data_IF_728970642577
#
_entry.id   IF_728970642577
#
_cell.length_a   1.000
_cell.length_b   1.000
_cell.length_c   1.000
_cell.angle_alpha   90.00
_cell.angle_beta   90.00
_cell.angle_gamma   90.00
#
_symmetry.space_group_name_H-M   'P 1'
#
loop_
_entity.id
_entity.type
_entity.pdbx_description
1 polymer ?
#
# COMPACT_ATOMS: atom_id res chain seq x y z
N UNK A 1 8.33 14.86 1.10
CA UNK A 1 7.11 14.08 1.57
C UNK A 1 6.91 15.19 3.37
N UNK A 2 5.69 15.81 3.77
CA UNK A 2 5.58 16.60 4.67
C UNK A 2 5.92 15.41 5.78
N UNK A 3 5.22 16.11 7.35
CA UNK A 3 4.82 14.95 8.01
C UNK A 3 3.49 15.10 7.95
N UNK A 4 2.50 15.68 7.95
CA UNK A 4 1.30 15.60 7.14
C UNK A 4 1.31 14.47 6.19
N UNK A 5 1.76 13.98 5.30
CA UNK A 5 1.65 13.18 4.48
C UNK A 5 1.97 11.66 4.84
N UNK A 6 2.94 11.81 5.78
CA UNK A 6 3.72 10.60 6.11
C UNK A 6 2.31 10.03 7.50
N UNK A 7 1.88 11.06 8.59
CA UNK A 7 0.61 10.70 9.29
C UNK A 7 -0.05 9.67 7.93
N UNK A 8 -0.81 10.42 7.10
CA UNK A 8 -1.51 9.64 6.59
C UNK A 8 -1.20 8.95 5.75
N UNK A 9 -0.23 8.32 4.83
CA UNK A 9 0.33 7.43 4.26
C UNK A 9 0.39 5.87 5.92
N UNK A 10 0.74 6.41 7.13
CA UNK A 10 0.78 5.31 7.97
C UNK A 10 -0.36 4.67 8.99
N UNK A 11 -1.33 6.09 8.69
CA UNK A 11 -2.42 6.23 9.63
C UNK A 11 -3.97 5.75 8.92
N UNK A 12 -3.55 5.70 7.33
CA UNK A 12 -4.48 5.01 6.28
C UNK A 12 -4.06 3.43 6.26
N UNK A 13 -3.17 3.11 5.84
CA UNK A 13 -2.69 1.79 6.01
C UNK A 13 -2.81 1.12 7.02
N UNK A 14 -2.78 1.79 8.20
CA UNK A 14 -3.06 0.82 9.34
C UNK A 14 -4.26 0.67 9.55
N UNK A 15 -5.09 1.52 8.63
CA UNK A 15 -6.71 1.68 9.18
C UNK A 15 -7.07 0.64 8.23
N UNK A 16 -6.64 0.60 7.01
CA UNK A 16 -7.45 -0.58 6.33
C UNK A 16 -6.27 -2.40 6.64
N UNK A 17 -5.40 -2.26 7.07
CA UNK A 17 -4.79 -3.56 7.49
C UNK A 17 -5.66 -4.01 8.77
N UNK A 18 -5.89 -3.15 10.09
CA UNK A 18 -6.98 -3.43 11.01
C UNK A 18 -8.30 -3.95 11.03
N UNK A 19 -9.29 -3.52 9.77
CA UNK A 19 -10.03 -3.77 8.98
C UNK A 19 -10.09 -5.31 8.30
N UNK A 20 -9.17 -5.85 7.75
CA UNK A 20 -8.56 -7.22 7.28
C UNK A 20 -8.01 -7.75 8.72
N UNK A 21 -7.22 -7.55 9.66
CA UNK A 21 -7.25 -8.11 10.74
C UNK A 21 -8.25 -8.84 11.53
N UNK A 22 -9.09 -7.43 11.82
CA UNK A 22 -10.35 -7.87 12.79
C UNK A 22 -11.47 -8.70 11.72
N UNK A 23 -11.79 -8.83 10.46
CA UNK A 23 -12.32 -9.71 9.65
C UNK A 23 -13.52 -8.92 9.34
N UNK A 24 -13.43 -7.26 9.33
CA UNK A 24 -14.38 -6.51 8.45
C UNK A 24 -14.27 -6.23 7.33
N UNK A 25 -13.23 -6.21 6.55
CA UNK A 25 -12.64 -6.17 5.40
C UNK A 25 -13.84 -6.92 4.25
N UNK A 26 -14.55 -6.16 3.75
CA UNK A 26 -15.60 -6.62 2.58
C UNK A 26 -15.17 -7.42 1.73
N UNK A 27 -15.13 -8.85 1.25
CA UNK A 27 -14.72 -8.93 0.08
C UNK A 27 -15.60 -9.43 -0.59
N UNK A 28 -15.83 -9.96 -2.10
CA UNK A 28 -16.48 -10.24 -3.22
C UNK A 28 -17.76 -10.98 -2.91
N UNK A 29 -17.60 -12.09 -2.10
CA UNK A 29 -18.23 -13.17 -1.47
C UNK A 29 -18.47 -13.38 -0.10
N UNK A 30 -18.38 -12.46 0.44
CA UNK A 30 -18.26 -12.21 2.63
C UNK A 30 -17.48 -11.26 2.76
N UNK A 31 -16.48 -11.89 4.13
CA UNK A 31 -15.85 -10.86 4.57
C UNK A 31 -14.73 -11.67 4.82
N UNK A 32 -13.55 -11.06 4.75
CA UNK A 32 -11.90 -11.76 5.05
C UNK A 32 -11.52 -12.72 6.22
N UNK A 33 -11.37 -13.26 6.22
CA UNK A 33 -11.04 -14.37 7.54
C UNK A 33 -10.25 -12.80 8.42
N UNK A 34 -10.25 -13.29 9.78
CA UNK A 34 -9.08 -12.94 11.08
C UNK A 34 -7.97 -13.04 10.63
N UNK A 35 -6.90 -12.14 10.80
CA UNK A 35 -5.63 -12.14 10.42
C UNK A 35 -4.97 -12.21 12.21
N UNK A 36 -4.05 -13.62 12.69
CA UNK A 36 -3.84 -13.39 14.19
C UNK A 36 -2.49 -12.83 14.05
N UNK A 37 -1.96 -12.05 13.06
CA UNK A 37 -0.75 -11.46 13.45
C UNK A 37 -0.13 -10.39 12.46
N UNK A 38 -1.45 -9.71 12.17
CA UNK A 38 -1.38 -8.29 11.16
C UNK A 38 -0.27 -7.48 11.85
N UNK A 39 0.84 -6.93 11.55
CA UNK A 39 1.91 -5.81 12.37
C UNK A 39 1.62 -4.77 11.93
N UNK A 40 1.55 -3.69 12.45
CA UNK A 40 1.17 -2.19 12.11
C UNK A 40 2.71 -2.22 11.34
N UNK A 41 1.85 -0.66 10.53
CA UNK A 41 3.28 -0.60 9.83
C UNK A 41 3.98 1.14 10.62
N UNK A 42 4.93 1.65 10.14
CA UNK A 42 5.79 2.71 10.72
C UNK A 42 6.03 3.15 9.24
N UNK A 43 6.60 4.50 9.41
CA UNK A 43 6.93 5.37 8.67
C UNK A 43 8.76 5.13 8.43
N UNK A 44 9.36 4.82 7.39
CA UNK A 44 10.76 4.67 7.29
C UNK A 44 11.92 5.77 7.18
N UNK A 45 11.85 6.80 8.19
CA UNK A 45 12.52 8.02 7.75
C UNK A 45 14.25 8.12 8.51
N UNK A 46 15.13 7.55 7.89
CA UNK A 46 16.60 7.87 8.02
C UNK A 46 17.29 8.61 7.61
N UNK A 47 17.18 9.41 7.96
CA UNK A 47 18.37 11.11 7.46
C UNK A 47 19.77 10.38 6.73
N UNK A 48 20.44 9.42 7.27
CA UNK A 48 21.91 8.76 7.20
C UNK A 48 21.58 7.60 6.72
N UNK A 49 20.45 6.84 5.76
CA UNK A 49 20.60 5.22 5.81
C UNK A 49 19.76 5.74 3.70
N UNK A 50 20.52 4.66 3.12
CA UNK A 50 19.66 4.83 1.82
C UNK A 50 18.76 3.74 1.85
N UNK A 51 17.28 4.94 2.36
CA UNK A 51 16.56 3.92 3.46
C UNK A 51 15.21 4.01 1.90
N UNK A 52 14.06 3.19 1.76
CA UNK A 52 13.33 3.00 0.88
C UNK A 52 12.48 4.56 0.80
N UNK A 53 12.32 5.45 1.46
CA UNK A 53 11.80 6.85 1.39
C UNK A 53 12.51 7.39 -0.02
N UNK A 54 13.91 7.51 0.36
CA UNK A 54 15.07 8.11 -0.53
C UNK A 54 14.79 7.62 -1.88
N UNK A 55 14.72 6.68 -2.11
CA UNK A 55 14.90 5.41 -3.35
C UNK A 55 13.37 6.13 -3.89
N UNK A 56 12.21 5.85 -3.22
CA UNK A 56 11.51 6.10 -3.80
C UNK A 56 10.73 7.32 -4.24
N UNK A 57 11.40 8.31 -3.48
CA UNK A 57 11.57 10.15 -3.90
C UNK A 57 12.04 9.86 -5.72
N UNK A 58 13.30 9.32 -5.41
CA UNK A 58 13.74 9.12 -7.08
C UNK A 58 13.50 8.35 -7.98
N UNK A 59 12.32 7.46 -7.92
CA UNK A 59 12.04 6.95 -8.74
C UNK A 59 10.48 8.09 -9.54
N UNK A 60 10.22 8.98 -8.69
CA UNK A 60 9.31 9.48 -9.20
C UNK A 60 9.47 11.17 -9.70
N UNK A 61 10.94 11.79 -9.14
CA UNK A 61 11.69 12.98 -9.49
C UNK A 61 11.35 13.47 -10.81
N UNK A 62 11.72 12.50 -11.81
CA UNK A 62 11.24 12.76 -13.39
C UNK A 62 9.84 12.94 -13.78
N UNK A 63 8.95 12.77 -13.20
CA UNK A 63 7.29 12.23 -13.58
C UNK A 63 6.73 11.50 -14.44
N UNK A 64 8.09 10.51 -14.75
CA UNK A 64 7.81 9.66 -15.50
C UNK A 64 6.43 8.80 -15.50
N UNK A 65 5.48 9.29 -17.23
CA UNK A 65 3.89 8.67 -17.65
C UNK A 65 4.04 7.15 -17.28
N UNK A 66 4.94 6.27 -17.40
CA UNK A 66 5.18 4.86 -17.21
C UNK A 66 5.84 4.33 -15.81
N UNK A 67 4.76 3.67 -14.75
CA UNK A 67 5.23 3.32 -13.23
C UNK A 67 6.74 2.93 -13.70
N UNK A 68 7.50 3.10 -12.61
CA UNK A 68 8.52 2.82 -11.69
C UNK A 68 8.81 0.91 -11.69
N UNK A 69 10.04 0.34 -11.77
CA UNK A 69 9.82 -1.12 -11.25
C UNK A 69 10.22 -0.45 -9.46
N UNK A 70 9.65 -1.67 -8.79
CA UNK A 70 9.53 -1.68 -7.79
C UNK A 70 11.43 -1.71 -6.84
N UNK A 71 11.37 -1.38 -6.06
CA UNK A 71 12.94 -1.31 -5.55
C UNK A 71 13.20 -2.84 -5.09
N UNK A 72 14.21 -3.34 -5.39
CA UNK A 72 14.90 -4.46 -5.14
C UNK A 72 14.46 -4.96 -3.80
N UNK A 73 13.72 -6.24 -3.23
CA UNK A 73 13.47 -5.95 -2.04
C UNK A 73 12.21 -5.87 -1.40
N UNK A 74 11.52 -4.83 -1.72
CA UNK A 74 10.21 -4.09 -1.81
C UNK A 74 9.23 -4.12 -2.91
N UNK A 75 8.06 -4.30 -2.57
CA UNK A 75 6.85 -4.41 -3.42
C UNK A 75 6.73 -2.74 -4.08
N UNK A 76 5.87 -2.54 -4.74
CA UNK A 76 5.37 -1.77 -5.21
C UNK A 76 3.67 -0.98 -5.24
N UNK A 77 3.41 -0.24 -5.01
CA UNK A 77 1.90 0.80 -5.52
C UNK A 77 2.35 2.15 -6.30
N UNK A 78 1.91 2.23 -6.98
CA UNK A 78 1.87 3.60 -7.37
C UNK A 78 0.24 3.98 -7.81
N UNK A 79 0.17 5.10 -8.12
CA UNK A 79 -1.25 5.85 -8.23
C UNK A 79 -0.92 7.38 -9.40
N UNK A 80 -1.40 7.30 -10.28
CA UNK A 80 -1.21 8.38 -11.63
C UNK A 80 -2.72 9.27 -11.69
N UNK A 81 -2.86 10.33 -11.32
CA UNK A 81 -3.72 11.56 -11.67
C UNK A 81 -3.90 11.91 -12.62
N UNK A 82 -4.82 12.40 -13.44
CA UNK A 82 -4.26 13.79 -14.70
C UNK A 82 -5.24 14.91 -14.74
N UNK A 83 -5.17 15.12 -13.35
CA UNK A 83 -5.74 16.42 -13.10
C UNK A 83 -4.47 17.20 -11.88
N UNK A 84 -4.82 18.33 -11.66
CA UNK A 84 -3.86 19.52 -10.67
C UNK A 84 -4.96 19.81 -9.76
N UNK A 85 -6.12 18.90 -10.00
CA UNK A 85 -7.04 19.46 -9.11
C UNK A 85 -6.89 19.32 -7.64
N UNK A 86 -6.58 18.17 -7.29
CA UNK A 86 -6.53 17.56 -5.92
C UNK A 86 -5.08 18.43 -5.09
N UNK A 87 -5.61 18.42 -3.53
CA UNK A 87 -4.24 18.58 -2.87
C UNK A 87 -3.15 17.47 -2.67
N UNK A 88 -2.05 17.43 -2.60
CA UNK A 88 -1.32 16.12 -1.97
C UNK A 88 -1.83 15.29 -1.16
N UNK A 89 -2.36 15.92 -0.53
CA UNK A 89 -3.48 15.05 0.81
C UNK A 89 -4.17 14.22 0.23
N UNK A 90 -5.48 14.72 -0.57
CA UNK A 90 -6.56 14.11 -1.50
C UNK A 90 -6.08 13.26 -2.23
N UNK A 91 -4.24 13.66 -2.64
CA UNK A 91 -4.09 12.67 -4.01
C UNK A 91 -4.00 11.23 -3.37
N UNK A 92 -2.82 11.24 -2.14
CA UNK A 92 -2.60 10.27 -1.10
C UNK A 92 -3.48 9.60 -0.93
N UNK A 93 -5.06 10.40 -0.61
CA UNK A 93 -5.85 9.73 0.38
C UNK A 93 -6.49 8.76 -0.35
N UNK A 94 -7.09 9.14 -1.83
CA UNK A 94 -7.52 8.48 -2.88
C UNK A 94 -6.62 7.63 -3.35
N UNK A 95 -5.06 7.57 -3.69
CA UNK A 95 -4.28 6.40 -3.68
C UNK A 95 -4.80 5.04 -3.03
N UNK A 96 -4.35 5.61 -1.64
CA UNK A 96 -4.35 4.18 -0.50
C UNK A 96 -5.76 3.58 -0.90
N UNK A 97 -6.69 4.51 -1.22
CA UNK A 97 -8.44 4.12 -0.72
C UNK A 97 -8.62 3.23 -1.91
N UNK A 98 -7.76 3.41 -3.07
CA UNK A 98 -7.97 2.52 -4.10
C UNK A 98 -7.53 1.55 -4.35
N UNK A 99 -6.04 1.50 -3.70
CA UNK A 99 -5.59 0.47 -3.27
C UNK A 99 -5.68 -1.04 -2.75
N UNK A 100 -7.14 -0.38 -1.26
CA UNK A 100 -7.47 -1.32 -0.35
C UNK A 100 -8.55 -1.63 -1.22
N UNK A 101 -9.41 -0.72 -2.01
CA UNK A 101 -10.45 -1.19 -2.44
C UNK A 101 -10.27 -2.25 -3.57
N UNK A 102 -9.35 -2.81 -3.89
CA UNK A 102 -9.08 -4.03 -4.71
C UNK A 102 -9.75 -5.23 -3.81
N UNK A 103 -9.81 -4.81 -2.65
CA UNK A 103 -10.59 -6.65 -1.85
C UNK A 103 -12.14 -6.54 -2.31
N UNK A 104 -12.33 -5.99 -3.09
CA UNK A 104 -13.81 -6.05 -3.61
C UNK A 104 -13.87 -7.25 -4.38
N UNK A 105 -12.27 -7.18 -4.89
CA UNK A 105 -11.99 -8.38 -6.14
C UNK A 105 -11.34 -9.78 -5.85
N UNK A 106 -11.47 -9.74 -4.32
CA UNK A 106 -10.58 -11.04 -3.18
C UNK A 106 -11.72 -11.46 -3.00
N UNK A 107 -11.49 -12.90 -3.34
CA UNK A 107 -12.50 -13.71 -2.39
C UNK A 107 -12.69 -13.83 -0.68
N UNK A 108 -13.34 -14.82 0.01
CA UNK A 108 -13.81 -14.29 1.38
C UNK A 108 -12.38 -15.34 1.75
N UNK A 109 -11.90 -16.47 1.19
CA UNK A 109 -10.75 -17.49 1.95
C UNK A 109 -9.35 -15.91 1.91
N UNK A 110 -9.40 -14.78 1.42
CA UNK A 110 -8.48 -14.18 1.58
C UNK A 110 -7.29 -14.35 0.62
N UNK A 111 -7.10 -15.21 -0.59
CA UNK A 111 -5.91 -15.87 -0.75
C UNK A 111 -5.56 -14.92 -2.08
N UNK A 112 -4.36 -14.92 -2.17
CA UNK A 112 -3.22 -13.64 -3.28
C UNK A 112 -3.30 -15.05 -4.20
N UNK A 113 -3.80 -14.42 -5.80
CA UNK A 113 -3.28 -14.55 -6.65
C UNK A 113 -2.81 -13.28 -7.61
N UNK A 114 -1.57 -13.53 -7.97
CA UNK A 114 -0.73 -12.59 -9.25
C UNK A 114 -1.59 -12.11 -10.35
N UNK A 115 -2.01 -10.69 -10.52
CA UNK A 115 -2.18 -10.29 -11.60
C UNK A 115 -3.35 -10.70 -11.93
N UNK A 116 -4.47 -10.63 -10.85
CA UNK A 116 -5.91 -10.71 -11.14
C UNK A 116 -6.33 -9.52 -10.22
N UNK A 117 -6.15 -8.51 -10.36
CA UNK A 117 -6.31 -6.78 -10.11
C UNK A 117 -6.45 -6.52 -8.86
N UNK A 118 -6.07 -7.30 -7.85
CA UNK A 118 -5.51 -6.83 -6.23
C UNK A 118 -4.05 -7.31 -5.84
N UNK A 119 -3.17 -6.99 -6.87
CA UNK A 119 -2.12 -6.58 -6.18
C UNK A 119 -1.77 -6.04 -5.37
N UNK A 120 -2.20 -4.46 -5.41
CA UNK A 120 -1.74 -3.33 -4.79
C UNK A 120 -2.55 -3.36 -3.71
N UNK A 121 -3.64 -4.03 -3.04
CA UNK A 121 -4.40 -4.26 -2.02
C UNK A 121 -3.66 -5.71 -1.07
N UNK A 122 -3.29 -6.85 -1.70
CA UNK A 122 -1.63 -7.52 -1.43
C UNK A 122 -0.76 -7.22 -0.37
N UNK A 123 -0.24 -5.74 -1.67
CA UNK A 123 0.61 -4.87 -0.75
C UNK A 123 0.60 -4.19 0.83
N UNK A 124 -0.46 -3.70 0.72
CA UNK A 124 -1.00 -2.85 1.58
C UNK A 124 -1.40 -3.78 2.79
N UNK A 125 -1.61 -5.02 2.58
CA UNK A 125 -2.61 -6.26 3.43
C UNK A 125 -0.91 -7.54 4.01
N UNK A 126 -0.16 -6.92 2.89
CA UNK A 126 1.13 -7.60 3.83
C UNK A 126 1.42 -8.25 5.63
N UNK A 127 0.87 -9.21 5.84
CA UNK A 127 1.24 -9.40 7.24
C UNK A 127 2.36 -9.71 7.62
N UNK A 128 3.49 -9.95 6.42
CA UNK A 128 5.03 -10.41 6.52
C UNK A 128 6.02 -9.20 5.77
N UNK A 129 6.38 -8.84 6.70
CA UNK A 129 7.71 -7.59 5.45
C UNK A 129 8.36 -8.74 5.00
N UNK A 130 9.05 -8.88 3.72
CA UNK A 130 9.66 -10.27 3.43
C UNK A 130 10.50 -10.22 4.01
N UNK A 131 10.60 -11.81 4.50
CA UNK A 131 11.52 -12.94 4.58
C UNK A 131 12.99 -12.94 3.87
N UNK A 132 14.05 -12.19 3.69
CA UNK A 132 14.98 -12.10 2.77
C UNK A 132 14.88 -14.21 2.53
N UNK A 133 14.84 -13.83 0.73
CA UNK A 133 14.98 -14.98 -0.04
C UNK A 133 15.95 -15.72 0.96
N UNK A 134 15.69 -17.15 1.06
CA UNK A 134 16.23 -18.23 1.03
C UNK A 134 17.11 -18.61 0.15
#
# INVERSE_FOLDING_TARGET
>A
MSNDLQDIAVGMHNYFRRLAATGWDQTKDGYAPRASAMLALNYVCDANANNIGKLTKALVDDCNKDAPPATNGYSLNYYYERTLQLSREELLQKAITEWADEVSKVGKENLYEKDKGFNNFANVHQGSTPPGDN
#
